data_IF_777701762271
#
_entry.id   IF_777701762271
#
_cell.length_a   1.000
_cell.length_b   1.000
_cell.length_c   1.000
_cell.angle_alpha   90.00
_cell.angle_beta   90.00
_cell.angle_gamma   90.00
#
_symmetry.space_group_name_H-M   'P 1'
#
loop_
_entity.id
_entity.type
_entity.pdbx_description
1 polymer ?
#
# COMPACT_ATOMS: atom_id res chain seq x y z
N UNK A 1 -6.08 78.73 3.30
CA UNK A 1 -6.74 77.69 3.66
C UNK A 1 -6.75 76.25 3.25
N UNK A 2 -5.92 75.58 4.06
CA UNK A 2 -4.95 74.26 3.54
C UNK A 2 -6.45 73.54 3.77
N UNK A 3 -7.03 72.60 2.44
CA UNK A 3 -7.62 71.39 3.06
C UNK A 3 -6.61 69.96 2.84
N UNK A 4 -6.58 69.73 4.13
CA UNK A 4 -5.69 68.05 4.14
C UNK A 4 -6.87 67.08 3.95
N UNK A 5 -6.43 66.41 2.77
CA UNK A 5 -6.92 65.03 2.22
C UNK A 5 -6.61 63.81 3.39
N UNK A 6 -7.56 63.68 3.98
CA UNK A 6 -7.31 62.14 4.60
C UNK A 6 -7.37 61.04 3.22
N UNK A 7 -6.65 60.31 3.55
CA UNK A 7 -6.69 58.94 2.52
C UNK A 7 -7.01 57.83 3.67
N UNK A 8 -8.01 57.41 3.65
CA UNK A 8 -7.59 55.93 4.09
C UNK A 8 -7.36 54.75 3.91
N UNK A 9 -6.68 54.90 4.70
CA UNK A 9 -5.55 53.42 4.69
C UNK A 9 -6.33 51.96 4.52
N UNK A 10 -6.70 50.99 3.71
CA UNK A 10 -7.19 50.26 3.64
C UNK A 10 -6.31 49.37 4.14
N UNK A 11 -6.37 48.18 5.49
CA UNK A 11 -5.93 47.69 6.03
C UNK A 11 -6.18 46.39 5.30
N UNK A 12 -5.55 45.33 4.60
CA UNK A 12 -5.43 44.22 3.78
C UNK A 12 -5.02 42.98 4.49
N UNK A 13 -5.95 42.20 5.29
CA UNK A 13 -5.91 41.38 6.40
C UNK A 13 -5.78 40.08 5.15
N UNK A 14 -4.08 39.72 5.12
CA UNK A 14 -3.82 38.55 4.84
C UNK A 14 -4.16 37.39 5.46
N UNK A 15 -5.30 37.04 5.34
CA UNK A 15 -5.33 35.53 6.04
C UNK A 15 -4.47 34.39 5.47
N UNK A 16 -3.63 34.20 6.14
CA UNK A 16 -2.36 33.33 5.99
C UNK A 16 -3.24 31.60 6.42
N UNK A 17 -3.75 30.83 5.69
CA UNK A 17 -4.04 30.18 5.27
C UNK A 17 -2.67 29.04 5.97
N UNK A 18 -2.61 28.91 7.09
CA UNK A 18 -1.21 27.82 7.21
C UNK A 18 -1.63 26.59 6.50
N UNK A 19 -1.24 26.69 5.29
CA UNK A 19 -0.60 25.01 5.04
C UNK A 19 -0.37 24.16 5.63
N UNK A 20 -0.43 23.11 6.37
CA UNK A 20 -0.47 22.37 7.12
C UNK A 20 0.22 21.57 6.84
N UNK A 21 1.84 21.58 7.15
CA UNK A 21 2.57 20.50 6.05
C UNK A 21 2.32 19.23 6.63
N UNK A 22 1.85 18.36 5.74
CA UNK A 22 1.12 17.48 6.36
C UNK A 22 2.21 16.38 6.38
N UNK A 23 2.67 15.95 7.76
CA UNK A 23 3.44 14.95 8.35
C UNK A 23 3.56 13.38 8.45
N UNK A 24 4.01 13.33 7.14
CA UNK A 24 3.80 12.17 6.41
C UNK A 24 5.10 11.49 7.29
N UNK A 25 4.92 10.30 7.83
CA UNK A 25 5.81 9.12 8.45
C UNK A 25 5.97 7.83 8.14
N UNK A 26 7.29 7.17 8.06
CA UNK A 26 7.32 6.02 7.76
C UNK A 26 6.89 5.11 9.13
N UNK A 27 5.67 4.31 8.62
CA UNK A 27 4.79 3.49 9.41
C UNK A 27 5.77 2.27 9.50
N UNK A 28 5.77 1.46 10.24
CA UNK A 28 6.58 -0.03 10.19
C UNK A 28 6.16 -0.59 11.28
N UNK A 29 5.46 -2.09 11.05
CA UNK A 29 4.63 -3.12 11.37
C UNK A 29 5.50 -4.75 11.26
N UNK A 30 5.96 -4.92 12.55
CA UNK A 30 7.08 -6.06 12.29
C UNK A 30 6.38 -7.22 12.70
N UNK A 31 4.77 -6.96 12.79
CA UNK A 31 4.02 -8.62 13.03
C UNK A 31 3.63 -8.68 11.61
N UNK A 32 3.22 -8.34 10.71
CA UNK A 32 3.08 -8.42 9.20
C UNK A 32 3.91 -8.08 8.45
N UNK A 33 4.82 -7.42 8.80
CA UNK A 33 6.47 -7.00 7.90
C UNK A 33 5.86 -6.48 6.92
N UNK A 34 6.06 -5.37 6.84
CA UNK A 34 5.78 -4.38 6.22
C UNK A 34 6.09 -2.79 6.50
N UNK A 35 6.10 -1.82 6.05
CA UNK A 35 6.15 -0.37 6.09
C UNK A 35 5.74 0.13 5.14
N UNK A 36 5.19 1.67 5.29
CA UNK A 36 4.59 2.58 4.18
C UNK A 36 4.37 3.87 5.04
N UNK A 37 4.45 4.57 4.42
CA UNK A 37 4.32 6.10 4.65
C UNK A 37 2.90 6.31 4.72
N UNK A 38 2.24 6.92 6.03
CA UNK A 38 0.51 7.16 6.44
C UNK A 38 0.34 8.44 6.66
N UNK A 39 -0.34 9.48 6.34
CA UNK A 39 -0.65 11.00 7.00
C UNK A 39 -0.72 11.17 8.42
N UNK A 40 -1.27 10.22 8.71
CA UNK A 40 -1.40 9.68 10.47
C UNK A 40 -1.06 8.52 11.32
N UNK A 41 -1.18 8.53 12.18
CA UNK A 41 -1.48 7.25 12.96
C UNK A 41 -2.35 6.26 12.50
N UNK A 42 -2.28 5.16 11.98
CA UNK A 42 -3.43 4.13 11.49
C UNK A 42 -4.03 3.40 12.27
N UNK A 43 -5.84 3.74 12.42
CA UNK A 43 -5.94 2.40 12.68
C UNK A 43 -6.02 1.13 12.46
N UNK A 44 -6.17 0.01 13.10
CA UNK A 44 -6.00 -1.21 13.43
C UNK A 44 -7.42 -2.00 13.80
N UNK A 45 -8.10 -2.74 12.56
CA UNK A 45 -8.63 -3.46 12.83
C UNK A 45 -9.06 -4.72 12.57
N UNK A 46 -8.88 -5.92 12.93
CA UNK A 46 -9.30 -7.17 12.23
C UNK A 46 -10.65 -7.61 11.69
N UNK A 47 -10.17 -8.31 11.03
CA UNK A 47 -11.50 -8.96 10.08
C UNK A 47 -11.04 -10.20 9.57
N UNK A 48 -12.15 -11.23 8.95
CA UNK A 48 -12.06 -12.51 8.51
C UNK A 48 -11.78 -12.26 6.76
N UNK A 49 -11.06 -12.87 6.05
CA UNK A 49 -10.86 -13.00 4.84
C UNK A 49 -11.26 -14.10 4.66
N UNK A 50 -11.59 -14.33 3.30
CA UNK A 50 -12.35 -16.11 2.54
C UNK A 50 -11.02 -15.65 1.50
N UNK A 51 -10.45 -17.10 1.37
CA UNK A 51 -9.83 -17.62 0.60
C UNK A 51 -10.08 -18.11 -0.61
N UNK A 52 -9.39 -18.71 -1.79
CA UNK A 52 -10.01 -18.68 -3.43
C UNK A 52 -10.91 -20.55 -3.26
N UNK A 53 -10.25 -20.70 -2.41
CA UNK A 53 -10.69 -22.36 -1.65
C UNK A 53 -11.83 -22.25 -0.68
N UNK A 54 -12.18 -20.95 -0.15
CA UNK A 54 -13.46 -20.99 1.27
C UNK A 54 -12.79 -20.81 2.37
N UNK A 55 -11.51 -21.01 2.70
CA UNK A 55 -10.63 -20.83 3.92
C UNK A 55 -10.87 -19.58 4.54
N UNK A 56 -11.61 -19.54 5.68
CA UNK A 56 -11.19 -18.02 6.43
C UNK A 56 -9.37 -18.08 7.02
N UNK A 57 -9.34 -16.82 6.93
CA UNK A 57 -8.25 -16.48 7.58
C UNK A 57 -8.03 -15.08 7.87
N UNK A 58 -7.62 -14.65 8.93
CA UNK A 58 -7.28 -13.37 9.75
C UNK A 58 -6.75 -12.33 8.67
N UNK A 59 -7.60 -11.22 8.84
CA UNK A 59 -6.91 -9.94 8.15
C UNK A 59 -6.73 -9.18 9.08
N UNK A 60 -5.89 -7.93 8.80
CA UNK A 60 -5.45 -6.94 9.48
C UNK A 60 -5.68 -5.51 8.41
N UNK A 61 -6.48 -4.83 9.14
CA UNK A 61 -6.59 -3.76 8.30
C UNK A 61 -6.08 -2.47 9.31
N UNK A 62 -4.74 -1.71 8.41
CA UNK A 62 -4.41 -0.77 8.68
C UNK A 62 -5.12 0.70 7.75
N UNK A 63 -5.72 1.44 8.30
CA UNK A 63 -6.13 2.53 7.81
C UNK A 63 -6.45 4.13 8.34
N UNK A 64 -6.42 4.91 7.57
CA UNK A 64 -6.34 6.86 7.97
C UNK A 64 -7.09 7.25 6.69
N UNK A 65 -7.02 8.50 7.32
CA UNK A 65 -7.90 9.47 6.24
C UNK A 65 -6.60 11.04 6.19
N UNK A 66 -6.83 11.27 5.18
CA UNK A 66 -6.49 12.62 5.12
C UNK A 66 -7.39 13.58 3.95
N UNK A 67 -7.85 14.55 4.22
CA UNK A 67 -8.91 15.21 3.59
C UNK A 67 -9.75 14.09 3.47
N UNK A 68 -10.06 14.18 2.53
CA UNK A 68 -11.46 13.61 1.35
C UNK A 68 -11.14 11.90 0.69
N UNK A 69 -9.12 11.63 1.01
CA UNK A 69 -8.70 10.32 0.80
C UNK A 69 -8.36 9.45 1.84
N UNK A 70 -8.99 8.40 1.70
CA UNK A 70 -8.64 6.76 2.37
C UNK A 70 -7.32 6.42 2.41
N UNK A 71 -6.56 6.03 3.09
CA UNK A 71 -5.47 5.07 2.96
C UNK A 71 -5.28 3.77 3.48
N UNK A 72 -5.06 2.66 3.18
CA UNK A 72 -5.29 1.39 3.60
C UNK A 72 -4.56 0.40 3.53
N UNK A 73 -3.86 0.06 4.51
CA UNK A 73 -3.05 -1.60 3.67
C UNK A 73 -4.16 -2.11 4.86
N UNK A 74 -4.05 -3.61 3.15
CA UNK A 74 -4.78 -4.70 4.46
C UNK A 74 -3.48 -6.13 4.37
N UNK A 75 -2.87 -6.68 5.68
CA UNK A 75 -2.04 -7.82 5.40
C UNK A 75 -2.94 -9.01 5.74
N UNK A 76 -3.41 -9.62 5.04
CA UNK A 76 -3.66 -11.57 5.38
C UNK A 76 -2.72 -12.67 5.59
N UNK A 77 -3.23 -12.73 6.92
CA UNK A 77 -1.28 -14.14 7.03
C UNK A 77 -2.18 -15.16 6.78
N UNK A 78 -1.64 -15.65 5.52
CA UNK A 78 -1.86 -17.33 5.22
C UNK A 78 -1.30 -17.84 5.40
N UNK A 79 -0.03 -18.30 6.45
CA UNK A 79 0.59 -19.26 6.91
C UNK A 79 0.13 -20.69 6.98
N UNK A 80 -1.35 -21.02 7.44
CA UNK A 80 -1.99 -22.15 7.26
C UNK A 80 -2.49 -22.15 6.16
N UNK A 81 -2.02 -21.91 5.17
CA UNK A 81 -2.34 -21.92 3.64
C UNK A 81 -2.81 -23.48 2.90
N UNK A 82 -0.94 -24.10 3.53
CA UNK A 82 -0.95 -25.14 3.12
C UNK A 82 -1.48 -26.33 3.11
N UNK A 83 -2.40 -26.08 4.07
CA UNK A 83 -3.78 -27.39 4.54
C UNK A 83 -5.09 -26.84 3.81
N UNK A 84 -5.11 -25.74 3.37
CA UNK A 84 -6.19 -26.01 2.06
C UNK A 84 -6.97 -27.05 1.54
N UNK A 85 -8.22 -27.37 1.53
CA UNK A 85 -8.35 -28.41 0.26
C UNK A 85 -8.19 -27.85 -0.86
N UNK A 86 -8.01 -28.56 -1.47
CA UNK A 86 -7.93 -28.40 -3.62
C UNK A 86 -6.94 -27.32 -3.76
N UNK A 87 -5.93 -26.52 -3.05
CA UNK A 87 -4.79 -25.91 -2.96
C UNK A 87 -4.06 -26.84 -3.92
N UNK A 88 -3.70 -26.16 -4.96
CA UNK A 88 -2.49 -26.74 -6.41
C UNK A 88 -1.25 -25.79 -6.61
N UNK A 89 -0.40 -25.26 -7.02
CA UNK A 89 0.51 -25.01 -7.34
C UNK A 89 1.16 -23.58 -6.32
N UNK A 90 1.17 -22.73 -7.29
CA UNK A 90 2.30 -21.39 -6.68
C UNK A 90 1.22 -20.28 -6.24
N UNK A 91 0.95 -20.47 -4.67
CA UNK A 91 0.38 -19.50 -3.74
C UNK A 91 -0.18 -18.01 -4.15
N UNK A 92 0.82 -17.71 -4.52
CA UNK A 92 1.01 -16.52 -4.81
C UNK A 92 -0.09 -15.92 -5.53
N UNK A 93 0.42 -16.74 -7.29
CA UNK A 93 -0.70 -15.92 -8.46
C UNK A 93 -2.34 -16.66 -7.77
N UNK A 94 -2.57 -17.12 -7.26
CA UNK A 94 -3.84 -17.35 -6.88
C UNK A 94 -4.52 -16.77 -5.73
N UNK A 95 -3.75 -16.08 -5.03
CA UNK A 95 -4.30 -15.38 -3.90
C UNK A 95 -4.60 -14.02 -4.42
N UNK A 96 -3.14 -13.28 -5.36
CA UNK A 96 -3.40 -12.32 -5.56
C UNK A 96 -4.59 -12.07 -7.07
N UNK A 97 -4.33 -12.98 -7.83
CA UNK A 97 -5.60 -13.16 -9.05
C UNK A 97 -7.55 -12.96 -8.00
N UNK A 98 -7.40 -14.05 -7.16
CA UNK A 98 -8.53 -13.98 -7.05
C UNK A 98 -9.12 -12.66 -5.92
N UNK A 99 -8.01 -12.09 -4.83
CA UNK A 99 -8.00 -10.71 -4.71
C UNK A 99 -8.78 -9.32 -5.64
N UNK A 100 -7.95 -9.79 -6.77
CA UNK A 100 -7.76 -8.77 -7.99
C UNK A 100 -9.49 -8.75 -8.25
N UNK A 101 -9.88 -10.29 -8.46
CA UNK A 101 -11.22 -10.73 -9.01
C UNK A 101 -12.16 -10.14 -7.90
N UNK A 102 -11.83 -10.14 -7.17
CA UNK A 102 -12.80 -9.36 -6.29
C UNK A 102 -13.01 -7.91 -6.16
N UNK A 103 -11.71 -7.08 -6.01
CA UNK A 103 -10.97 -5.80 -6.68
C UNK A 103 -12.26 -5.40 -7.69
N UNK A 104 -12.21 -6.01 -8.88
CA UNK A 104 -12.65 -6.12 -10.37
C UNK A 104 -14.45 -5.52 -10.16
N UNK A 105 -14.97 -6.34 -9.41
CA UNK A 105 -15.86 -6.15 -9.49
C UNK A 105 -16.85 -5.45 -8.24
N UNK A 106 -16.14 -4.64 -8.22
CA UNK A 106 -16.62 -3.22 -7.23
C UNK A 106 -16.80 -2.05 -7.97
N UNK A 107 -16.62 -1.96 -9.24
CA UNK A 107 -16.73 -0.69 -10.12
C UNK A 107 -16.07 -1.09 -11.39
N UNK A 108 -15.88 0.30 -12.24
CA UNK A 108 -15.14 0.37 -13.52
C UNK A 108 -13.95 0.29 -13.39
N UNK A 109 -13.26 -0.33 -14.22
CA UNK A 109 -12.06 -0.92 -14.23
C UNK A 109 -11.16 -0.25 -15.25
N UNK A 110 -10.54 0.74 -14.71
CA UNK A 110 -9.22 1.94 -15.72
C UNK A 110 -7.96 1.89 -16.49
N UNK A 111 -7.29 0.89 -15.02
CA UNK A 111 -6.28 0.50 -15.05
C UNK A 111 -5.96 -0.78 -14.75
N UNK A 112 -5.58 -2.18 -14.98
CA UNK A 112 -5.07 -3.41 -14.60
C UNK A 112 -4.12 -3.73 -15.44
N UNK A 113 -2.82 -4.37 -14.55
CA UNK A 113 -1.74 -4.69 -14.96
C UNK A 113 -0.77 -5.17 -13.71
N UNK A 114 -0.27 -6.45 -14.23
CA UNK A 114 1.11 -6.92 -13.35
C UNK A 114 1.72 -6.06 -12.93
N UNK A 115 2.50 -5.87 -11.88
CA UNK A 115 3.61 -5.30 -11.20
C UNK A 115 4.18 -5.84 -10.09
N UNK A 116 5.93 -4.83 -9.74
CA UNK A 116 6.18 -5.67 -8.78
C UNK A 116 6.53 -4.49 -8.05
N UNK A 117 7.42 -4.72 -6.47
CA UNK A 117 8.11 -3.96 -5.44
C UNK A 117 9.29 -4.78 -4.97
N UNK A 118 10.30 -3.83 -5.74
CA UNK A 118 11.53 -4.65 -5.19
C UNK A 118 11.68 -6.47 -5.78
N UNK A 119 11.07 -6.62 -7.13
CA UNK A 119 10.90 -8.04 -7.52
C UNK A 119 10.17 -9.14 -6.58
N UNK A 120 9.20 -8.48 -5.51
CA UNK A 120 7.70 -9.16 -5.46
C UNK A 120 6.58 -8.78 -6.08
N UNK A 121 6.47 -9.90 -6.37
CA UNK A 121 5.32 -9.49 -7.27
C UNK A 121 3.65 -9.35 -7.08
N UNK A 122 3.34 -8.39 -7.97
CA UNK A 122 2.13 -7.98 -7.31
C UNK A 122 0.96 -7.70 -9.07
N UNK A 123 -0.28 -6.86 -8.43
CA UNK A 123 -1.05 -6.76 -9.23
C UNK A 123 -1.23 -5.20 -9.03
N UNK A 124 -1.39 -4.83 -9.93
CA UNK A 124 -2.01 -3.35 -9.86
C UNK A 124 -3.64 -2.84 -10.62
N UNK A 125 -4.32 -2.32 -9.84
CA UNK A 125 -5.70 -1.84 -10.40
C UNK A 125 -5.84 -0.44 -10.04
N UNK A 126 -6.65 0.29 -10.94
CA UNK A 126 -7.18 1.58 -10.82
C UNK A 126 -8.94 1.24 -11.13
N UNK A 127 -9.58 1.27 -10.32
CA UNK A 127 -11.37 1.20 -10.32
C UNK A 127 -11.79 2.82 -10.12
N UNK A 128 -12.59 2.94 -10.97
CA UNK A 128 -14.40 3.92 -10.94
C UNK A 128 -15.03 3.26 -10.11
N UNK A 129 -15.02 3.66 -8.44
CA UNK A 129 -16.37 3.08 -7.92
C UNK A 129 -17.47 3.96 -8.26
N UNK A 130 -19.08 3.16 -7.80
CA UNK A 130 -20.03 3.78 -8.10
C UNK A 130 -20.66 5.12 -7.65
N UNK A 131 -19.75 5.66 -6.51
CA UNK A 131 -19.73 6.81 -6.39
C UNK A 131 -18.91 8.00 -7.13
N UNK A 132 -18.35 7.18 -8.17
CA UNK A 132 -17.70 7.92 -8.66
C UNK A 132 -16.01 8.50 -8.34
N UNK A 133 -15.74 7.71 -6.49
CA UNK A 133 -14.37 7.48 -6.33
C UNK A 133 -13.56 6.81 -7.07
N UNK A 134 -12.26 7.04 -6.56
CA UNK A 134 -11.42 6.15 -7.58
C UNK A 134 -10.68 5.30 -6.61
N UNK A 135 -10.78 4.20 -6.79
CA UNK A 135 -9.73 3.30 -5.95
C UNK A 135 -8.25 3.13 -7.00
N UNK A 136 -7.21 3.23 -6.11
CA UNK A 136 -5.92 2.63 -6.52
C UNK A 136 -5.33 1.32 -5.65
N UNK A 137 -5.01 0.08 -6.24
CA UNK A 137 -4.63 -0.69 -5.69
C UNK A 137 -3.76 -1.37 -6.22
N UNK A 138 -2.69 -1.96 -4.80
CA UNK A 138 -1.80 -2.50 -5.63
C UNK A 138 -1.83 -4.16 -4.44
N UNK A 139 -1.57 -5.06 -5.02
CA UNK A 139 -1.79 -6.70 -4.40
C UNK A 139 -0.60 -6.99 -4.67
N UNK A 140 0.46 -7.68 -3.31
CA UNK A 140 1.69 -8.05 -3.43
C UNK A 140 1.22 -9.24 -2.53
N UNK A 141 2.08 -10.21 -2.84
CA UNK A 141 2.24 -11.71 -1.69
C UNK A 141 3.82 -12.25 -1.77
N UNK A 142 3.95 -12.10 -0.02
CA UNK A 142 5.48 -12.77 0.17
C UNK A 142 5.14 -13.42 1.50
N UNK A 143 5.88 -14.23 1.65
CA UNK A 143 5.96 -15.57 2.81
C UNK A 143 4.65 -15.32 3.50
N UNK A 144 3.66 -15.88 2.80
CA UNK A 144 2.19 -16.50 2.92
C UNK A 144 1.68 -15.34 3.70
N UNK A 145 1.95 -14.11 3.13
CA UNK A 145 1.19 -12.92 3.36
C UNK A 145 0.53 -11.80 2.07
N UNK A 146 -0.31 -12.16 2.05
CA UNK A 146 -1.14 -10.88 1.11
C UNK A 146 -1.29 -10.02 1.72
N UNK A 147 -0.79 -8.59 0.63
CA UNK A 147 -0.38 -7.38 0.85
C UNK A 147 -1.56 -6.55 0.17
N UNK A 148 -2.19 -5.46 0.55
CA UNK A 148 -3.24 -4.99 -0.01
C UNK A 148 -3.30 -3.43 0.39
N UNK A 149 -2.81 -2.92 -0.78
CA UNK A 149 -2.35 -1.36 -0.24
C UNK A 149 -3.10 -0.71 -1.30
N UNK A 150 -4.14 0.13 -0.93
CA UNK A 150 -5.19 0.92 -1.38
C UNK A 150 -5.22 1.87 -1.06
N UNK A 151 -5.61 2.86 -1.76
CA UNK A 151 -5.88 4.32 -1.72
C UNK A 151 -7.21 5.48 -2.44
N UNK A 152 -8.11 5.22 -1.65
CA UNK A 152 -9.69 5.76 -2.21
C UNK A 152 -9.60 6.96 -1.95
N UNK A 153 -9.59 7.62 -3.85
CA UNK A 153 -9.69 9.17 -4.09
C UNK A 153 -10.76 9.97 -4.57
N UNK A 154 -11.16 11.11 -3.95
CA UNK A 154 -12.24 11.72 -5.18
C UNK A 154 -11.36 12.24 -6.92
N UNK A 155 -12.88 12.27 -7.63
CA UNK A 155 -12.42 11.82 -9.36
C UNK A 155 -11.36 13.28 -9.74
N UNK A 156 -11.35 14.17 -8.72
CA UNK A 156 -10.67 15.56 -9.36
C UNK A 156 -9.21 15.71 -8.48
N UNK A 157 -9.05 14.77 -7.45
CA UNK A 157 -7.57 14.52 -7.08
C UNK A 157 -6.87 13.98 -7.62
N UNK A 158 -5.18 14.06 -7.89
CA UNK A 158 -4.36 13.09 -8.38
C UNK A 158 -4.04 11.93 -7.70
N UNK A 159 -3.70 10.98 -8.36
CA UNK A 159 -3.11 9.59 -8.22
C UNK A 159 -2.45 9.44 -6.56
N UNK A 160 -2.98 9.13 -5.46
CA UNK A 160 -1.54 8.92 -4.43
C UNK A 160 -0.81 8.14 -4.67
N UNK A 161 0.01 8.36 -5.81
CA UNK A 161 1.53 7.51 -5.92
C UNK A 161 2.46 7.35 -5.17
N UNK A 162 2.67 8.12 -4.20
CA UNK A 162 3.61 8.48 -3.17
C UNK A 162 3.37 7.63 -2.13
N UNK A 163 1.93 7.07 -1.63
CA UNK A 163 1.68 6.16 -0.63
C UNK A 163 1.80 4.63 -1.39
N UNK A 164 1.56 4.46 -2.38
CA UNK A 164 1.79 2.95 -2.87
C UNK A 164 2.95 2.97 -3.40
N UNK A 165 3.81 3.84 -2.90
CA UNK A 165 5.53 3.70 -3.92
C UNK A 165 6.20 3.36 -2.67
N UNK A 166 5.47 4.19 -1.42
CA UNK A 166 6.68 4.07 -0.07
C UNK A 166 5.93 2.74 0.42
N UNK A 167 5.12 1.68 -0.25
CA UNK A 167 5.08 0.48 0.22
C UNK A 167 6.62 -0.08 0.45
N UNK A 168 6.86 -1.17 1.22
CA UNK A 168 7.54 -2.18 1.29
C UNK A 168 7.78 -3.20 2.38
N UNK A 169 7.62 -4.58 1.39
CA UNK A 169 7.93 -5.81 2.66
C UNK A 169 9.60 -5.78 3.62
N UNK A 170 9.23 -6.08 4.78
CA UNK A 170 10.59 -5.80 5.50
C UNK A 170 10.83 -7.12 6.64
N UNK A 171 12.16 -7.12 6.50
CA UNK A 171 12.40 -8.43 7.57
C UNK A 171 12.18 -8.36 8.91
N UNK A 172 12.36 -9.47 9.52
CA UNK A 172 12.00 -9.52 11.58
C UNK A 172 13.33 -8.18 11.66
N UNK A 173 13.54 -7.98 11.17
CA UNK A 173 14.87 -6.96 11.69
C UNK A 173 14.36 -5.12 11.34
N UNK A 174 13.27 -5.20 10.36
CA UNK A 174 12.53 -4.06 9.83
C UNK A 174 13.61 -3.35 8.55
N UNK A 175 14.11 -4.06 7.80
CA UNK A 175 15.05 -3.99 6.69
C UNK A 175 14.04 -4.11 5.76
N UNK A 176 13.75 -3.49 4.79
CA UNK A 176 13.34 -3.43 3.46
C UNK A 176 13.92 -4.45 2.52
N UNK A 177 12.87 -5.84 2.41
CA UNK A 177 13.36 -6.80 1.48
C UNK A 177 13.34 -5.99 0.33
N UNK A 178 14.99 -6.37 -0.07
CA UNK A 178 15.32 -6.34 -1.90
C UNK A 178 15.51 -8.00 -2.34
N UNK A 179 15.31 -8.63 -3.78
CA UNK A 179 15.56 -10.09 -4.34
C UNK A 179 16.53 -9.27 -5.51
N UNK A 180 17.63 -10.19 -5.95
CA UNK A 180 18.46 -10.01 -6.82
C UNK A 180 18.17 -10.06 -8.16
N UNK A 181 17.07 -11.48 -8.04
CA UNK A 181 16.09 -11.82 -9.62
C UNK A 181 15.00 -12.25 -9.16
N UNK A 182 13.98 -12.19 -10.02
CA UNK A 182 12.83 -12.49 -10.25
C UNK A 182 12.12 -13.47 -9.56
N UNK A 183 13.12 -14.79 -8.92
CA UNK A 183 12.35 -16.09 -8.70
C UNK A 183 12.36 -15.91 -7.19
N UNK A 184 11.66 -15.33 -6.82
CA UNK A 184 11.31 -15.41 -5.16
C UNK A 184 10.19 -16.60 -5.02
N UNK A 185 9.99 -17.24 -5.90
CA UNK A 185 9.00 -18.16 -5.52
C UNK A 185 9.75 -19.60 -4.49
N UNK A 186 11.16 -18.96 -4.92
CA UNK A 186 12.01 -20.35 -3.43
C UNK A 186 12.28 -19.79 -2.51
N UNK A 187 11.73 -20.38 -1.39
CA UNK A 187 11.79 -19.94 0.06
C UNK A 187 13.51 -19.65 0.89
N UNK A 188 14.26 -20.11 -0.45
CA UNK A 188 15.70 -20.51 0.27
C UNK A 188 16.55 -19.41 -0.88
N UNK A 189 15.90 -18.67 -1.59
CA UNK A 189 16.66 -17.31 -1.84
C UNK A 189 16.85 -16.04 -0.71
N UNK A 190 18.48 -15.70 -0.35
CA UNK A 190 18.75 -14.23 0.92
C UNK A 190 18.25 -13.40 0.25
N UNK A 191 17.07 -12.56 0.79
CA UNK A 191 16.87 -11.16 0.57
C UNK A 191 18.18 -10.30 0.57
N UNK A 192 17.91 -9.60 -0.55
CA UNK A 192 19.67 -8.50 -0.09
C UNK A 192 18.97 -7.68 1.12
N UNK A 193 19.50 -7.67 2.26
CA UNK A 193 19.09 -6.23 2.85
C UNK A 193 19.97 -4.88 3.04
N UNK A 194 19.41 -4.27 3.20
CA UNK A 194 20.15 -2.54 2.91
C UNK A 194 21.51 -2.54 3.87
N UNK A 195 21.60 -3.29 4.68
CA UNK A 195 22.91 -3.25 5.66
C UNK A 195 23.54 -4.45 5.43
N UNK A 196 24.75 -4.67 4.27
CA UNK A 196 25.68 -5.33 4.15
C UNK A 196 26.53 -5.08 2.83
N UNK A 197 27.46 -4.82 2.64
CA UNK A 197 28.01 -5.16 1.19
C UNK A 197 27.67 -6.37 0.78
N UNK A 198 27.72 -6.51 -0.11
CA UNK A 198 27.34 -7.55 -1.21
C UNK A 198 29.03 -8.17 -1.38
N UNK A 199 28.73 -9.05 -0.36
CA UNK A 199 29.75 -10.74 -0.66
C UNK A 199 29.18 -11.13 -1.89
N UNK A 200 29.70 -11.10 -3.29
CA UNK A 200 29.76 -11.96 -4.03
C UNK A 200 30.40 -12.65 -3.71
N UNK A 201 30.10 -14.29 -3.85
CA UNK A 201 30.77 -15.67 -3.54
C UNK A 201 31.60 -15.33 -4.61
N UNK A 202 33.19 -15.23 -4.67
CA UNK A 202 34.52 -15.50 -5.19
C UNK A 202 34.35 -16.71 -5.81
N UNK A 203 33.76 -16.53 -7.44
CA UNK A 203 33.90 -17.74 -8.59
C UNK A 203 35.40 -18.48 -8.38
N UNK A 204 35.33 -19.67 -7.78
CA UNK A 204 36.52 -20.79 -8.88
C UNK A 204 36.20 -20.99 -10.39
#
# INVERSE_FOLDING_TARGET
MSVLKLVPAAMLLFFATTASAQNWFEYQNLEDLFSVNFPAEPKVTETSYTSEYGSPFVARKYSTTDGDVEYMVTVVNMENSAREPGRRGTEWRGAIGFHATKLRQTGEVTFDAYGEINVIPGHQLQITLPDGRRNFANIHFHAHRLYVIEAIAPPNLPPPALFQASFAVVDEAGNSLRYLDEDYSFPDRIPLTRRGGVTLPSGN
#
